data_IF_598463187062
#
_entry.id   IF_598463187062
#
_cell.length_a   1.000
_cell.length_b   1.000
_cell.length_c   1.000
_cell.angle_alpha   90.00
_cell.angle_beta   90.00
_cell.angle_gamma   90.00
#
_symmetry.space_group_name_H-M   'P 1'
#
loop_
_entity.id
_entity.type
_entity.pdbx_description
1 polymer ?
#
# COMPACT_ATOMS: atom_id res chain seq x y z
N UNK A 1 -16.40 12.94 27.56
CA UNK A 1 -15.90 14.13 26.84
C UNK A 1 -16.06 13.89 24.74
N UNK A 2 -16.63 14.49 24.07
CA UNK A 2 -17.23 14.32 23.20
C UNK A 2 -16.00 14.24 22.25
N UNK A 3 -16.23 13.09 21.28
CA UNK A 3 -15.04 12.45 20.63
C UNK A 3 -14.57 13.83 19.51
N UNK A 4 -13.65 14.99 18.66
CA UNK A 4 -13.55 15.20 17.83
C UNK A 4 -14.51 15.22 16.24
N UNK A 5 -15.02 15.86 16.04
CA UNK A 5 -15.84 15.64 15.05
C UNK A 5 -14.84 15.66 13.58
N UNK A 6 -15.18 13.97 13.01
CA UNK A 6 -14.26 14.28 11.47
C UNK A 6 -15.12 14.45 10.52
N UNK A 7 -15.03 15.64 9.68
CA UNK A 7 -16.58 15.55 8.36
C UNK A 7 -15.30 15.16 7.11
N UNK A 8 -16.29 14.32 6.71
CA UNK A 8 -15.98 13.84 5.05
C UNK A 8 -16.82 14.42 4.37
N UNK A 9 -16.13 14.91 2.86
CA UNK A 9 -16.50 15.56 2.06
C UNK A 9 -16.26 14.43 0.85
N UNK A 10 -17.54 13.98 1.15
CA UNK A 10 -18.16 12.87 -0.24
C UNK A 10 -18.15 13.66 -1.49
N UNK A 11 -17.74 13.10 -2.69
CA UNK A 11 -18.65 13.05 -4.06
C UNK A 11 -20.05 12.39 -3.90
N UNK A 12 -20.64 13.21 -4.52
CA UNK A 12 -22.19 12.67 -4.85
C UNK A 12 -22.83 11.71 -5.13
N UNK A 13 -21.80 11.29 -5.71
CA UNK A 13 -22.71 9.13 -6.01
C UNK A 13 -22.29 8.53 -4.59
N UNK A 14 -21.27 8.99 -4.05
CA UNK A 14 -20.45 7.82 -3.06
C UNK A 14 -21.60 8.78 -1.46
N UNK A 15 -21.85 9.56 -1.67
CA UNK A 15 -23.03 10.06 -0.55
C UNK A 15 -24.72 9.20 -1.18
N UNK A 16 -24.90 9.31 -2.53
CA UNK A 16 -26.04 8.65 -2.86
C UNK A 16 -26.32 7.17 -2.22
N UNK A 17 -24.78 6.47 -2.76
CA UNK A 17 -24.73 4.81 -2.25
C UNK A 17 -24.99 4.96 -0.46
N UNK A 18 -24.25 5.62 0.06
CA UNK A 18 -24.09 5.34 2.03
C UNK A 18 -25.70 5.76 1.90
N UNK A 19 -26.52 6.93 1.79
CA UNK A 19 -27.71 7.20 1.83
C UNK A 19 -28.99 5.87 1.67
N UNK A 20 -28.45 5.27 0.70
CA UNK A 20 -29.16 3.99 0.07
C UNK A 20 -28.80 2.85 1.09
N UNK A 21 -27.92 2.46 1.79
CA UNK A 21 -27.15 1.71 2.27
C UNK A 21 -28.28 2.06 3.80
N UNK A 22 -27.28 3.40 3.90
CA UNK A 22 -28.45 4.03 5.51
C UNK A 22 -29.78 3.47 5.67
N UNK A 23 -30.39 4.01 4.42
CA UNK A 23 -32.10 3.36 4.10
C UNK A 23 -32.04 2.00 4.79
N UNK A 24 -31.53 1.28 3.85
CA UNK A 24 -31.87 -0.24 4.34
C UNK A 24 -31.21 -0.74 5.70
N UNK A 25 -30.56 -0.56 6.01
CA UNK A 25 -30.24 -0.65 7.44
C UNK A 25 -31.09 -0.06 8.99
N UNK A 26 -31.56 0.68 8.00
CA UNK A 26 -32.26 2.03 9.38
C UNK A 26 -31.15 2.64 10.31
N UNK A 27 -30.41 3.33 9.66
CA UNK A 27 -29.20 3.78 10.42
C UNK A 27 -29.10 5.26 9.69
N UNK A 28 -28.19 5.82 11.01
CA UNK A 28 -27.44 7.18 10.30
C UNK A 28 -26.40 7.01 9.34
N UNK A 29 -26.51 7.66 8.62
CA UNK A 29 -24.75 7.52 7.53
C UNK A 29 -23.70 7.96 8.05
N UNK A 30 -23.91 8.67 9.10
CA UNK A 30 -22.61 8.76 9.98
C UNK A 30 -22.53 7.40 10.82
N UNK A 31 -23.21 6.61 11.00
CA UNK A 31 -23.23 5.64 11.80
C UNK A 31 -22.49 4.23 10.59
N UNK A 32 -23.07 4.70 9.44
CA UNK A 32 -22.54 3.34 8.31
C UNK A 32 -21.05 3.96 7.96
N UNK A 33 -20.82 4.95 7.63
CA UNK A 33 -19.74 5.73 7.63
C UNK A 33 -18.06 5.28 8.95
N UNK A 34 -18.54 5.37 9.98
CA UNK A 34 -18.04 4.98 10.89
C UNK A 34 -17.96 3.86 11.24
N UNK A 35 -18.64 2.57 11.28
CA UNK A 35 -18.49 1.15 10.66
C UNK A 35 -17.54 0.56 9.30
N UNK A 36 -17.56 1.30 8.25
CA UNK A 36 -17.03 1.45 7.32
C UNK A 36 -15.18 1.79 7.74
N UNK A 37 -15.04 3.00 8.03
CA UNK A 37 -13.74 3.54 8.31
C UNK A 37 -13.37 2.37 9.65
N UNK A 38 -13.85 2.08 10.72
CA UNK A 38 -13.43 0.99 11.57
C UNK A 38 -12.83 -0.61 10.63
N UNK A 39 -13.35 -0.73 10.12
CA UNK A 39 -13.45 -1.87 9.66
C UNK A 39 -12.53 -2.07 8.55
N UNK A 40 -12.35 -1.16 7.79
CA UNK A 40 -11.07 -0.74 7.08
C UNK A 40 -10.13 -0.26 7.68
N UNK A 41 -9.68 0.46 8.66
CA UNK A 41 -8.74 0.59 9.95
C UNK A 41 -7.99 -0.54 10.64
N UNK A 42 -9.42 -1.15 11.15
CA UNK A 42 -8.65 -2.87 11.29
C UNK A 42 -8.47 -3.35 10.32
N UNK A 43 -8.46 -3.52 8.65
CA UNK A 43 -7.66 -4.39 8.39
C UNK A 43 -6.23 -3.93 7.85
N UNK A 44 -6.14 -2.70 7.86
CA UNK A 44 -5.19 -2.06 7.31
C UNK A 44 -3.76 -2.72 8.01
N UNK A 45 -3.58 -3.05 9.48
CA UNK A 45 -2.30 -3.32 10.22
C UNK A 45 -2.23 -4.64 9.85
N UNK A 46 -2.94 -5.23 9.83
CA UNK A 46 -2.56 -7.17 9.37
C UNK A 46 -2.15 -7.14 7.98
N UNK A 47 -2.72 -6.48 7.06
CA UNK A 47 -2.03 -6.64 5.55
C UNK A 47 -0.66 -5.80 5.80
N UNK A 48 -0.60 -4.95 6.31
CA UNK A 48 1.26 -4.67 5.96
C UNK A 48 1.94 -5.37 6.36
N UNK A 49 1.66 -6.12 8.09
CA UNK A 49 2.55 -6.97 8.62
C UNK A 49 2.62 -8.11 7.90
N UNK A 50 1.49 -8.70 7.58
CA UNK A 50 1.57 -9.95 6.43
C UNK A 50 2.53 -9.66 4.99
N UNK A 51 2.27 -8.39 4.45
CA UNK A 51 3.14 -7.83 3.40
C UNK A 51 4.54 -7.65 3.47
N UNK A 52 4.98 -7.27 4.63
CA UNK A 52 6.52 -7.11 5.02
C UNK A 52 6.92 -8.15 5.57
N UNK A 53 5.97 -9.74 6.50
CA UNK A 53 6.26 -10.95 6.81
C UNK A 53 6.67 -11.58 5.01
N UNK A 54 6.09 -11.10 3.96
CA UNK A 54 6.23 -12.05 2.51
C UNK A 54 7.87 -11.38 1.96
N UNK A 55 7.95 -9.94 2.43
CA UNK A 55 9.36 -9.02 1.72
C UNK A 55 10.26 -9.89 2.40
N UNK A 56 10.36 -10.03 3.61
CA UNK A 56 11.43 -10.23 4.84
C UNK A 56 11.88 -11.87 4.02
N UNK A 57 10.68 -12.98 3.87
CA UNK A 57 11.19 -14.37 3.14
C UNK A 57 11.60 -14.23 1.83
N UNK A 58 11.11 -13.58 0.69
CA UNK A 58 11.41 -13.00 -0.48
C UNK A 58 12.98 -12.74 -0.41
N UNK A 59 13.13 -12.00 0.71
CA UNK A 59 15.06 -11.69 1.06
C UNK A 59 15.80 -12.89 1.23
N UNK A 60 14.95 -13.72 2.28
CA UNK A 60 15.84 -15.00 3.05
C UNK A 60 16.03 -15.82 1.48
N UNK A 61 15.30 -16.32 1.16
CA UNK A 61 14.84 -16.72 -0.24
C UNK A 61 15.85 -16.33 -1.49
N UNK A 62 16.37 -15.23 -1.55
CA UNK A 62 17.36 -14.58 -2.54
C UNK A 62 18.36 -14.53 -1.71
N UNK A 63 18.64 -14.49 -0.32
CA UNK A 63 20.35 -15.29 -0.16
C UNK A 63 20.79 -16.10 -0.38
N UNK A 64 19.22 -17.14 0.20
CA UNK A 64 19.96 -18.60 -0.04
C UNK A 64 20.07 -19.27 -1.26
N UNK A 65 19.60 -18.45 -2.36
CA UNK A 65 19.66 -18.71 -3.65
C UNK A 65 21.23 -18.40 -4.41
N UNK A 66 21.21 -16.84 -3.78
CA UNK A 66 22.81 -16.52 -3.99
C UNK A 66 23.96 -17.49 -3.60
N UNK A 67 23.52 -17.74 -2.13
CA UNK A 67 24.63 -18.64 -1.52
C UNK A 67 24.63 -20.24 -2.46
N UNK A 68 24.03 -20.52 -2.71
CA UNK A 68 23.71 -22.16 -3.49
C UNK A 68 24.84 -21.60 -4.54
N UNK A 69 24.11 -20.75 -5.04
CA UNK A 69 24.79 -20.05 -6.63
C UNK A 69 26.56 -20.31 -6.37
N UNK A 70 26.71 -19.49 -5.58
CA UNK A 70 28.03 -19.06 -5.13
C UNK A 70 28.99 -20.43 -5.07
N UNK A 71 28.58 -21.16 -4.12
CA UNK A 71 28.64 -22.90 -3.85
C UNK A 71 29.36 -23.67 -5.13
N UNK A 72 27.64 -23.61 -5.73
CA UNK A 72 28.17 -24.26 -7.37
C UNK A 72 29.02 -23.33 -8.57
N UNK A 73 29.37 -22.16 -8.30
CA UNK A 73 30.09 -21.48 -9.22
C UNK A 73 31.51 -22.12 -8.90
N UNK A 74 32.00 -21.63 -7.34
CA UNK A 74 33.45 -22.42 -6.55
C UNK A 74 33.75 -23.86 -7.19
N UNK A 75 32.77 -24.44 -6.99
CA UNK A 75 32.69 -26.47 -7.04
C UNK A 75 33.46 -26.86 -8.39
N UNK A 76 33.67 -25.77 -9.53
CA UNK A 76 34.71 -26.65 -10.66
C UNK A 76 34.59 -25.99 -12.07
N UNK A 77 36.24 -26.24 -12.22
CA UNK A 77 36.54 -25.59 -13.67
C UNK A 77 36.51 -25.66 -15.00
N UNK A 78 34.96 -26.13 -15.13
CA UNK A 78 34.39 -26.56 -16.34
C UNK A 78 32.71 -25.77 -16.39
N UNK A 79 32.58 -25.17 -16.18
CA UNK A 79 31.10 -24.67 -16.35
C UNK A 79 31.19 -22.74 -16.19
N UNK A 80 32.04 -22.24 -16.72
CA UNK A 80 32.44 -21.07 -16.31
C UNK A 80 30.90 -19.89 -17.01
N UNK A 81 30.55 -20.72 -18.52
CA UNK A 81 29.64 -19.93 -19.37
C UNK A 81 28.25 -20.26 -18.40
N UNK A 82 27.99 -20.96 -17.98
CA UNK A 82 26.78 -21.39 -17.45
C UNK A 82 26.65 -20.94 -16.31
N UNK A 83 27.60 -21.10 -16.05
CA UNK A 83 28.30 -19.89 -14.54
C UNK A 83 27.60 -18.06 -14.57
N UNK A 84 27.81 -17.91 -15.63
CA UNK A 84 27.90 -16.45 -15.76
C UNK A 84 26.46 -16.55 -16.42
N UNK A 85 25.84 -17.23 -17.27
CA UNK A 85 24.39 -16.97 -17.72
C UNK A 85 23.34 -16.95 -16.37
N UNK A 86 23.64 -17.88 -15.57
CA UNK A 86 23.14 -17.25 -13.93
C UNK A 86 22.97 -16.44 -13.03
N UNK A 87 24.22 -15.66 -13.14
CA UNK A 87 24.86 -14.36 -12.62
C UNK A 87 24.01 -13.53 -13.22
N UNK A 88 23.92 -13.71 -14.61
CA UNK A 88 23.46 -12.51 -15.24
C UNK A 88 21.93 -12.44 -15.31
N UNK A 89 21.52 -13.58 -14.74
CA UNK A 89 19.92 -13.74 -14.53
C UNK A 89 19.64 -13.49 -13.41
N UNK A 90 20.00 -13.30 -12.86
CA UNK A 90 19.52 -13.04 -10.97
C UNK A 90 19.90 -11.65 -11.16
N UNK A 91 20.48 -11.42 -11.37
CA UNK A 91 20.75 -9.29 -11.71
C UNK A 91 19.57 -8.62 -12.62
N UNK A 92 19.18 -9.62 -13.02
CA UNK A 92 17.92 -9.44 -14.28
C UNK A 92 16.67 -9.82 -13.30
N UNK A 93 17.03 -10.58 -12.40
CA UNK A 93 15.36 -10.70 -11.70
C UNK A 93 15.53 -9.50 -11.08
N UNK A 94 16.67 -9.07 -10.28
CA UNK A 94 16.97 -8.33 -9.17
C UNK A 94 16.69 -7.17 -9.70
N UNK A 95 17.03 -6.70 -10.77
CA UNK A 95 16.50 -5.32 -11.63
C UNK A 95 14.86 -5.19 -11.68
N UNK A 96 14.44 -5.82 -11.80
CA UNK A 96 13.18 -6.32 -12.23
C UNK A 96 12.04 -6.35 -10.61
N UNK A 97 12.80 -7.11 -9.68
CA UNK A 97 12.16 -6.48 -8.29
C UNK A 97 12.18 -5.38 -7.74
N UNK A 98 13.43 -4.61 -7.82
CA UNK A 98 13.57 -3.07 -8.02
C UNK A 98 13.20 -2.42 -8.65
N UNK A 99 12.43 -2.49 -9.91
CA UNK A 99 11.63 -2.07 -10.94
C UNK A 99 10.28 -2.30 -10.13
N UNK A 100 9.74 -3.49 -9.66
CA UNK A 100 8.35 -3.66 -8.93
C UNK A 100 8.12 -3.05 -7.92
N UNK A 101 9.45 -2.75 -6.92
CA UNK A 101 9.46 -2.30 -5.64
C UNK A 101 9.49 -0.46 -6.03
N UNK A 102 9.65 -0.22 -6.86
CA UNK A 102 9.88 1.22 -7.74
C UNK A 102 8.27 1.81 -7.60
N UNK A 103 7.94 1.07 -8.34
CA UNK A 103 6.27 0.89 -8.96
C UNK A 103 5.26 0.51 -8.07
N UNK A 104 5.75 -0.03 -7.32
CA UNK A 104 4.52 -0.52 -5.97
C UNK A 104 4.84 0.47 -4.77
N UNK A 105 6.34 0.82 -4.75
CA UNK A 105 6.20 1.94 -4.04
C UNK A 105 5.55 3.41 -4.59
N UNK A 106 3.92 4.02 -4.22
CA UNK A 106 3.43 4.94 -4.30
C UNK A 106 3.65 5.86 -3.88
N UNK A 107 5.51 6.70 -3.98
CA UNK A 107 5.58 7.69 -3.91
C UNK A 107 4.49 8.58 -4.09
N UNK A 108 3.66 9.23 -2.56
CA UNK A 108 2.87 10.18 -2.50
C UNK A 108 2.99 11.12 -3.65
N UNK A 109 2.40 10.86 -4.56
CA UNK A 109 1.98 11.80 -6.16
C UNK A 109 1.93 13.06 -5.05
N UNK A 110 3.24 13.77 -5.60
CA UNK A 110 3.07 15.34 -5.23
C UNK A 110 2.06 16.31 -5.70
N UNK A 111 1.84 16.02 -6.71
CA UNK A 111 0.26 16.48 -6.92
C UNK A 111 -1.10 15.67 -6.34
N UNK A 112 -1.09 14.23 -5.93
CA UNK A 112 -1.73 14.73 -4.52
C UNK A 112 -1.68 14.31 -3.53
N UNK A 113 -0.23 15.00 -2.95
CA UNK A 113 -0.34 15.58 -1.42
C UNK A 113 -0.01 17.10 -1.49
N UNK A 114 0.36 17.75 -3.08
CA UNK A 114 -0.20 19.09 -2.74
C UNK A 114 -1.45 19.30 -3.01
N UNK A 115 -2.37 18.25 -3.49
CA UNK A 115 -4.11 18.59 -3.71
C UNK A 115 -4.64 18.15 -2.15
N UNK A 116 -4.02 17.61 -1.07
CA UNK A 116 -4.45 17.36 0.26
C UNK A 116 -3.97 18.61 0.56
N UNK A 117 -2.81 18.88 0.54
CA UNK A 117 -2.24 20.50 1.19
C UNK A 117 -3.12 21.76 0.81
N UNK A 118 -3.20 21.56 -0.56
CA UNK A 118 -4.44 22.72 -1.17
C UNK A 118 -6.07 22.57 -0.72
N UNK A 119 -6.00 21.17 -0.14
CA UNK A 119 -7.68 21.63 0.43
C UNK A 119 -7.19 21.72 1.91
N UNK A 120 -6.67 21.28 2.29
CA UNK A 120 -6.01 21.54 3.90
C UNK A 120 -6.12 23.24 4.32
N UNK A 121 -5.13 23.57 3.72
CA UNK A 121 -4.52 25.01 3.75
C UNK A 121 -6.31 26.40 3.36
N UNK A 122 -7.33 25.58 2.31
CA UNK A 122 -8.63 25.98 2.34
C UNK A 122 -8.59 26.78 3.74
N UNK A 123 -8.81 28.09 3.94
CA UNK A 123 -9.33 28.04 5.18
C UNK A 123 -10.44 27.70 5.68
N UNK A 124 -10.74 27.33 6.82
CA UNK A 124 -11.87 26.68 7.54
C UNK A 124 -13.53 27.67 6.81
N UNK A 125 -14.44 26.51 7.41
CA UNK A 125 -15.69 27.07 7.19
C UNK A 125 -16.23 28.16 7.73
N UNK A 126 -16.65 28.75 6.44
CA UNK A 126 -17.96 30.06 6.96
C UNK A 126 -18.90 29.26 7.42
N UNK A 127 -19.08 29.35 9.06
CA UNK A 127 -20.37 28.73 10.40
C UNK A 127 -21.37 29.52 9.70
N UNK A 128 -22.14 27.91 9.33
CA UNK A 128 -23.49 28.50 8.29
C UNK A 128 -24.25 28.97 9.65
N UNK A 129 -24.44 30.62 9.58
CA UNK A 129 -25.12 30.95 10.87
C UNK A 129 -26.59 30.30 10.48
N UNK A 130 -26.99 29.50 11.10
CA UNK A 130 -28.97 29.98 11.83
C UNK A 130 -28.91 31.08 12.54
#
# INVERSE_FOLDING_TARGET
MREPAVMFRLPVHILSNLEAVSRRLDVSVNIVAKLIVTREVMHIPAMLEEHDRQLANIHQFLRELAFRNEEFLSDGDVRAASAKAIVQQLENVMGALDAIRDAAYVRPSTFIADLIRNHDDRHVQKSLRV
#
